data_IF_751087232547
#
_entry.id   IF_751087232547
#
_cell.length_a   1.000
_cell.length_b   1.000
_cell.length_c   1.000
_cell.angle_alpha   90.00
_cell.angle_beta   90.00
_cell.angle_gamma   90.00
#
_symmetry.space_group_name_H-M   'P 1'
#
loop_
_entity.id
_entity.type
_entity.pdbx_description
1 polymer ?
#
# COMPACT_ATOMS: atom_id res chain seq x y z
N UNK A 1 -63.13 60.05 -6.43
CA UNK A 1 -63.35 59.90 -8.05
C UNK A 1 -62.94 58.19 -8.04
N UNK A 2 -63.90 57.34 -7.89
CA UNK A 2 -64.65 57.00 -9.02
C UNK A 2 -63.67 55.75 -10.05
N UNK A 3 -63.35 54.50 -9.57
CA UNK A 3 -64.39 53.68 -9.74
C UNK A 3 -63.85 53.14 -11.03
N UNK A 4 -64.18 51.24 -11.32
CA UNK A 4 -64.43 50.01 -12.53
C UNK A 4 -62.95 50.37 -13.23
N UNK A 5 -62.50 49.25 -14.15
CA UNK A 5 -63.53 48.04 -14.09
C UNK A 5 -62.25 47.05 -15.50
N UNK A 6 -62.25 45.20 -14.89
CA UNK A 6 -62.26 44.50 -15.61
C UNK A 6 -61.79 44.62 -17.19
N UNK A 7 -60.65 43.76 -17.89
CA UNK A 7 -61.70 43.00 -18.84
C UNK A 7 -60.07 42.28 -19.12
N UNK A 8 -59.73 40.75 -19.21
CA UNK A 8 -59.81 39.74 -19.87
C UNK A 8 -59.39 39.91 -21.63
N UNK A 9 -58.66 39.54 -22.24
CA UNK A 9 -59.00 37.53 -22.01
C UNK A 9 -57.70 37.34 -23.21
N UNK A 10 -57.19 36.77 -22.82
CA UNK A 10 -56.40 35.11 -24.00
C UNK A 10 -56.15 35.09 -25.14
N UNK A 11 -54.42 34.70 -25.40
CA UNK A 11 -54.61 33.79 -26.63
C UNK A 11 -52.95 32.90 -26.85
N UNK A 12 -53.20 31.57 -26.75
CA UNK A 12 -51.76 30.79 -26.79
C UNK A 12 -51.51 30.72 -28.33
N UNK A 13 -50.52 30.71 -28.79
CA UNK A 13 -50.02 30.34 -29.70
C UNK A 13 -48.39 29.65 -29.82
N UNK A 14 -48.60 28.33 -30.00
CA UNK A 14 -46.86 27.24 -29.89
C UNK A 14 -46.47 28.11 -31.08
N UNK A 15 -45.21 27.72 -31.22
CA UNK A 15 -44.64 27.57 -32.26
C UNK A 15 -43.08 27.11 -32.39
N UNK A 16 -42.46 25.75 -31.90
CA UNK A 16 -41.24 25.33 -32.47
C UNK A 16 -40.27 25.88 -33.46
N UNK A 17 -39.24 25.79 -33.13
CA UNK A 17 -38.05 25.94 -34.20
C UNK A 17 -36.28 25.86 -33.72
N UNK A 18 -35.84 24.96 -34.17
CA UNK A 18 -34.16 24.29 -33.77
C UNK A 18 -33.72 25.67 -34.12
N UNK A 19 -32.70 25.90 -33.84
CA UNK A 19 -30.97 26.11 -34.32
C UNK A 19 -29.74 26.37 -33.41
N UNK A 20 -29.26 25.29 -33.98
CA UNK A 20 -27.39 24.89 -33.41
C UNK A 20 -26.83 26.14 -32.69
N UNK A 21 -25.70 26.09 -31.90
CA UNK A 21 -24.69 26.62 -31.00
C UNK A 21 -23.92 25.69 -30.21
N UNK A 22 -22.89 25.12 -31.76
CA UNK A 22 -21.82 24.28 -30.78
C UNK A 22 -20.81 25.29 -30.27
N UNK A 23 -20.53 24.74 -28.64
CA UNK A 23 -19.52 25.01 -28.03
C UNK A 23 -18.59 24.37 -28.15
N UNK A 24 -17.62 24.83 -28.13
CA UNK A 24 -16.24 24.21 -28.06
C UNK A 24 -15.61 23.98 -26.80
N UNK A 25 -16.08 22.64 -26.22
CA UNK A 25 -16.14 22.66 -24.69
C UNK A 25 -13.94 22.48 -24.65
N UNK A 26 -13.63 22.65 -24.41
CA UNK A 26 -12.00 22.62 -23.79
C UNK A 26 -11.89 21.26 -23.56
N UNK A 27 -11.03 20.17 -24.03
CA UNK A 27 -10.61 18.68 -22.89
C UNK A 27 -10.39 19.35 -21.90
N UNK A 28 -10.97 18.83 -21.08
CA UNK A 28 -10.06 19.19 -19.53
C UNK A 28 -9.00 18.01 -19.09
N UNK A 29 -8.06 18.51 -18.90
CA UNK A 29 -6.93 17.63 -18.50
C UNK A 29 -7.38 17.00 -17.69
N UNK A 30 -7.66 15.32 -18.05
CA UNK A 30 -7.82 14.46 -16.83
C UNK A 30 -6.48 14.14 -15.86
N UNK A 31 -6.58 14.93 -14.74
CA UNK A 31 -4.98 14.77 -13.83
C UNK A 31 -5.82 13.19 -13.63
N UNK A 32 -4.38 12.14 -13.76
CA UNK A 32 -4.53 10.51 -13.16
C UNK A 32 -5.20 10.85 -12.08
N UNK A 33 -6.24 10.92 -11.61
CA UNK A 33 -6.26 10.42 -10.10
C UNK A 33 -5.93 9.29 -9.42
N UNK A 34 -4.62 9.61 -8.68
CA UNK A 34 -4.34 8.81 -8.12
C UNK A 34 -5.58 7.81 -7.16
N UNK A 35 -5.02 6.39 -6.88
CA UNK A 35 -6.58 5.52 -6.55
C UNK A 35 -6.65 6.22 -4.48
N UNK A 36 -7.64 6.09 -4.24
CA UNK A 36 -7.92 6.47 -3.56
C UNK A 36 -7.46 6.01 -1.85
N UNK A 37 -6.49 6.91 -0.99
CA UNK A 37 -5.84 7.01 -0.10
C UNK A 37 -7.40 6.32 1.06
N UNK A 38 -7.90 5.20 1.32
CA UNK A 38 -8.80 5.27 2.44
C UNK A 38 -9.78 4.01 2.12
N UNK A 39 -8.96 2.70 2.55
CA UNK A 39 -9.21 1.88 3.16
C UNK A 39 -8.82 1.55 5.12
N UNK A 40 -9.82 1.55 5.77
CA UNK A 40 -9.08 1.20 7.07
C UNK A 40 -9.00 -0.02 7.61
N UNK A 41 -9.56 -1.05 6.18
CA UNK A 41 -8.70 -2.03 7.09
C UNK A 41 -7.44 -2.35 5.80
N UNK A 42 -6.81 -1.60 6.37
CA UNK A 42 -5.12 -1.83 5.53
C UNK A 42 -4.28 -3.09 5.31
N UNK A 43 -5.01 -4.13 4.41
CA UNK A 43 -4.20 -5.24 3.55
C UNK A 43 -4.07 -4.78 2.20
N UNK A 44 -3.08 -3.99 2.39
CA UNK A 44 -2.41 -3.47 0.79
C UNK A 44 -1.51 -4.62 0.31
N UNK A 45 -1.67 -5.65 -0.73
CA UNK A 45 -1.14 -6.80 -1.24
C UNK A 45 0.55 -6.34 -1.74
N UNK A 46 1.14 -7.04 -2.35
CA UNK A 46 2.71 -7.24 -2.31
C UNK A 46 2.61 -6.41 -3.58
N UNK A 47 1.79 -5.29 -4.14
CA UNK A 47 1.65 -4.13 -4.88
C UNK A 47 2.57 -2.75 -4.05
N UNK A 48 2.26 -2.59 -2.86
CA UNK A 48 2.53 -1.70 -1.54
C UNK A 48 4.03 -1.03 -1.72
N UNK A 49 4.97 -2.31 -2.23
CA UNK A 49 6.15 -2.10 -2.32
C UNK A 49 7.43 -2.27 -3.58
N UNK A 50 6.38 -2.22 -4.43
CA UNK A 50 6.50 -2.47 -6.29
C UNK A 50 7.79 -1.47 -6.24
N UNK A 51 7.87 -0.21 -5.88
CA UNK A 51 8.79 1.10 -6.50
C UNK A 51 10.42 0.72 -5.19
N UNK A 52 10.02 -0.08 -4.00
CA UNK A 52 11.22 -0.28 -3.08
C UNK A 52 12.07 -0.53 -3.55
N UNK A 53 13.65 -0.69 -2.93
CA UNK A 53 14.65 -0.94 -3.52
C UNK A 53 14.94 -2.64 -3.14
N UNK A 54 15.63 -3.40 -3.83
CA UNK A 54 15.87 -4.54 -3.81
C UNK A 54 17.69 -4.47 -2.67
N UNK A 55 17.49 -5.47 -1.80
CA UNK A 55 18.80 -5.15 -0.49
C UNK A 55 20.02 -6.12 -1.55
N UNK A 56 19.34 -6.92 -2.31
CA UNK A 56 20.75 -7.22 -3.06
C UNK A 56 21.66 -7.36 -2.49
N UNK A 57 22.22 -5.45 -3.09
CA UNK A 57 23.63 -4.93 -2.57
C UNK A 57 23.73 -4.55 -1.72
N UNK A 58 23.30 -4.30 -0.58
CA UNK A 58 22.73 -4.34 0.72
C UNK A 58 24.57 -4.12 1.45
N UNK A 59 25.03 -3.84 2.45
CA UNK A 59 26.18 -3.36 2.53
C UNK A 59 26.47 -3.41 4.14
N UNK A 60 27.13 -3.67 4.83
CA UNK A 60 27.16 -3.59 6.43
C UNK A 60 26.05 -4.34 6.92
N UNK A 61 25.32 -5.60 6.60
CA UNK A 61 24.31 -5.96 7.01
C UNK A 61 24.03 -6.94 8.08
N UNK A 62 23.52 -6.29 9.45
CA UNK A 62 22.79 -7.01 10.52
C UNK A 62 21.00 -7.52 10.42
N UNK A 63 21.25 -8.60 11.66
CA UNK A 63 19.62 -8.81 12.44
C UNK A 63 19.47 -7.96 13.73
N UNK A 64 18.40 -7.21 13.15
CA UNK A 64 17.80 -6.49 14.63
C UNK A 64 17.09 -7.02 15.27
N UNK A 65 16.05 -8.04 14.78
CA UNK A 65 14.97 -8.84 15.38
C UNK A 65 14.76 -10.17 14.55
N UNK A 66 14.48 -11.04 15.15
CA UNK A 66 13.71 -12.49 14.81
C UNK A 66 12.98 -13.24 15.69
N UNK A 67 12.51 -14.08 14.93
CA UNK A 67 11.03 -14.59 15.48
C UNK A 67 10.77 -16.05 14.81
N UNK A 68 10.53 -16.86 15.93
CA UNK A 68 10.90 -18.33 15.26
C UNK A 68 9.19 -18.53 14.23
N UNK A 69 8.92 -19.15 13.44
CA UNK A 69 7.76 -19.40 12.60
C UNK A 69 6.92 -20.89 13.52
N UNK A 70 7.43 -21.51 14.62
CA UNK A 70 6.66 -22.52 15.27
C UNK A 70 6.84 -23.58 14.73
N UNK A 71 7.72 -23.94 13.69
CA UNK A 71 7.56 -25.32 13.40
C UNK A 71 9.34 -25.48 12.91
N UNK A 72 9.82 -26.39 13.29
CA UNK A 72 11.51 -26.79 13.46
C UNK A 72 12.30 -25.77 13.37
N UNK A 73 13.46 -25.64 12.47
CA UNK A 73 14.28 -24.65 12.95
C UNK A 73 13.93 -22.97 11.91
N UNK A 74 12.76 -22.60 11.56
CA UNK A 74 12.40 -21.99 10.35
C UNK A 74 12.03 -20.69 11.17
N UNK A 75 12.43 -19.65 10.64
CA UNK A 75 12.07 -18.24 11.31
C UNK A 75 12.54 -17.02 10.34
N UNK A 76 12.12 -16.13 10.62
CA UNK A 76 11.73 -14.89 9.81
C UNK A 76 12.53 -13.86 10.81
N UNK A 77 13.50 -13.07 10.01
CA UNK A 77 14.16 -11.70 10.67
C UNK A 77 14.10 -10.63 10.05
N UNK A 78 14.26 -9.49 11.07
CA UNK A 78 14.26 -8.25 10.22
C UNK A 78 15.54 -7.72 10.57
N UNK A 79 15.93 -7.43 8.81
CA UNK A 79 17.42 -7.19 8.00
C UNK A 79 17.53 -5.67 8.12
N UNK A 80 18.82 -5.34 8.80
CA UNK A 80 18.84 -3.72 7.80
C UNK A 80 20.24 -3.87 7.36
N UNK A 81 20.73 -2.87 6.59
CA UNK A 81 21.93 -2.91 6.22
C UNK A 81 21.73 -0.97 5.58
N UNK A 82 22.92 -0.77 4.81
CA UNK A 82 22.76 0.44 4.12
C UNK A 82 22.91 -0.02 2.17
N UNK A 83 21.67 0.62 1.79
CA UNK A 83 21.70 0.48 0.32
C UNK A 83 21.56 1.89 -0.45
N UNK A 84 22.92 1.61 -1.29
CA UNK A 84 22.98 3.43 -1.75
C UNK A 84 23.77 4.18 -1.00
N UNK A 85 24.55 3.91 0.30
CA UNK A 85 24.68 4.84 1.47
C UNK A 85 23.18 5.25 2.30
N UNK A 86 22.50 4.96 2.39
CA UNK A 86 21.43 5.03 3.17
C UNK A 86 20.89 3.73 3.53
N UNK A 87 20.59 3.85 5.22
CA UNK A 87 20.13 2.30 5.98
C UNK A 87 18.77 2.14 5.23
N UNK A 88 18.22 0.83 5.08
CA UNK A 88 17.06 0.39 5.00
C UNK A 88 17.10 -1.25 5.78
N UNK A 89 15.56 -1.17 5.76
CA UNK A 89 14.99 -2.56 6.87
C UNK A 89 14.35 -3.39 5.37
N UNK A 90 14.79 -4.58 5.95
CA UNK A 90 13.83 -5.21 4.78
C UNK A 90 13.57 -6.98 5.60
N UNK A 91 12.33 -8.05 5.37
CA UNK A 91 12.11 -9.13 5.75
C UNK A 91 12.84 -10.34 5.31
N UNK A 92 13.38 -11.09 5.79
CA UNK A 92 13.83 -12.41 5.46
C UNK A 92 13.64 -13.56 6.05
N UNK A 93 13.47 -14.76 4.95
CA UNK A 93 13.40 -15.87 6.23
C UNK A 93 14.80 -16.71 6.03
N UNK A 94 14.37 -17.35 7.51
CA UNK A 94 15.99 -18.07 7.71
C UNK A 94 15.66 -19.46 8.30
N UNK A 95 16.88 -20.14 8.40
CA UNK A 95 16.89 -21.70 8.93
C UNK A 95 16.27 -22.40 8.04
N UNK A 96 15.93 -23.56 8.51
CA UNK A 96 15.39 -24.45 7.52
C UNK A 96 13.92 -24.48 6.93
N UNK A 97 13.91 -23.08 6.56
CA UNK A 97 12.60 -22.50 5.60
C UNK A 97 12.72 -22.99 3.96
N UNK A 98 11.49 -23.64 3.14
CA UNK A 98 11.21 -24.60 2.49
C UNK A 98 10.26 -24.13 1.51
N UNK A 99 9.94 -24.50 0.21
CA UNK A 99 8.74 -23.61 -0.65
C UNK A 99 7.52 -24.01 0.24
N UNK A 100 6.46 -22.29 -0.22
CA UNK A 100 5.18 -22.68 -0.26
C UNK A 100 5.07 -22.00 2.17
N UNK A 101 6.45 -21.42 1.85
CA UNK A 101 6.91 -20.76 3.52
C UNK A 101 6.27 -19.09 3.39
N UNK A 102 5.44 -18.22 3.81
CA UNK A 102 5.25 -16.99 3.58
C UNK A 102 5.80 -15.95 4.48
N UNK A 103 6.56 -15.46 4.13
CA UNK A 103 6.66 -13.85 4.71
C UNK A 103 6.60 -12.81 3.96
N UNK A 104 6.64 -11.70 4.92
CA UNK A 104 6.41 -10.04 4.33
C UNK A 104 7.33 -9.03 5.44
N UNK A 105 7.24 -8.07 5.13
CA UNK A 105 7.84 -7.18 5.60
C UNK A 105 6.86 -5.95 5.81
N UNK A 106 6.42 -5.73 7.13
CA UNK A 106 5.46 -4.46 7.41
C UNK A 106 6.24 -3.33 8.21
N UNK A 107 5.77 -1.74 7.52
CA UNK A 107 6.31 -0.51 7.79
C UNK A 107 5.19 0.38 8.31
N UNK A 108 5.11 1.08 9.46
CA UNK A 108 4.24 1.81 10.05
C UNK A 108 5.16 2.97 10.40
N UNK A 109 4.03 4.23 10.40
CA UNK A 109 5.07 6.10 10.39
C UNK A 109 3.78 6.26 11.49
N UNK A 110 3.07 5.41 12.61
CA UNK A 110 2.80 5.70 13.88
C UNK A 110 2.78 4.71 14.68
N UNK A 111 4.21 3.92 15.09
CA UNK A 111 4.45 3.02 15.90
C UNK A 111 3.54 2.11 16.12
N UNK A 112 3.35 1.50 14.63
CA UNK A 112 2.40 -0.05 14.23
C UNK A 112 0.86 0.06 14.56
N UNK A 113 0.32 1.19 14.76
CA UNK A 113 -1.20 1.05 14.39
C UNK A 113 -1.59 0.89 13.61
N UNK A 114 -1.41 1.63 12.24
CA UNK A 114 -1.63 1.41 11.13
C UNK A 114 -0.25 0.85 10.26
N UNK A 115 -0.14 0.20 9.28
CA UNK A 115 0.86 -0.42 8.45
C UNK A 115 1.03 -0.85 7.13
N UNK A 116 1.66 -0.80 6.42
CA UNK A 116 1.78 -0.85 4.93
C UNK A 116 2.45 -2.03 5.06
N UNK A 117 2.41 -2.97 4.20
CA UNK A 117 2.84 -4.80 4.12
C UNK A 117 3.15 -4.76 2.53
N UNK A 118 4.47 -5.23 2.78
CA UNK A 118 5.62 -5.72 1.58
C UNK A 118 5.12 -7.28 1.37
N UNK A 119 4.34 -8.06 0.67
CA UNK A 119 3.92 -9.30 0.79
C UNK A 119 2.39 -9.93 1.07
N UNK A 120 2.25 -11.02 1.41
CA UNK A 120 2.63 -11.85 1.72
C UNK A 120 3.57 -12.45 0.80
N UNK A 121 4.85 -12.67 0.57
CA UNK A 121 5.51 -13.76 -0.69
C UNK A 121 5.45 -15.11 -0.26
N UNK A 122 4.97 -16.28 -1.35
CA UNK A 122 5.80 -17.16 -0.96
C UNK A 122 7.15 -17.46 -1.25
N UNK A 123 8.11 -18.33 -0.46
CA UNK A 123 9.11 -18.89 -1.30
C UNK A 123 9.18 -19.99 -2.11
N UNK A 124 9.85 -20.14 -3.16
CA UNK A 124 9.95 -20.74 -4.23
C UNK A 124 11.59 -21.11 -4.15
N UNK A 125 11.47 -22.25 -4.57
CA UNK A 125 12.92 -22.84 -4.36
C UNK A 125 13.79 -22.01 -5.44
N UNK A 126 14.76 -21.48 -5.54
CA UNK A 126 15.74 -20.66 -5.86
C UNK A 126 15.50 -19.78 -6.12
N UNK A 127 14.08 -19.13 -5.97
CA UNK A 127 13.84 -17.71 -5.42
C UNK A 127 14.41 -16.89 -4.48
N UNK A 128 14.12 -15.63 -4.37
CA UNK A 128 14.92 -14.86 -3.21
C UNK A 128 13.89 -15.29 -2.19
N UNK A 129 14.98 -15.64 -0.89
CA UNK A 129 13.79 -15.15 0.86
C UNK A 129 13.75 -13.93 1.31
N UNK A 130 13.70 -13.16 0.74
CA UNK A 130 13.81 -11.63 1.36
C UNK A 130 13.03 -10.85 0.90
N UNK A 131 12.53 -9.63 1.12
CA UNK A 131 11.00 -8.51 0.68
C UNK A 131 12.29 -7.31 -0.12
N UNK A 132 11.26 -6.67 -0.69
CA UNK A 132 12.24 -5.24 -0.78
C UNK A 132 12.18 -4.87 -0.04
N UNK A 133 13.16 -3.59 0.04
CA UNK A 133 13.47 -2.99 1.85
C UNK A 133 12.86 -1.49 1.94
N UNK A 134 12.67 -0.97 2.25
CA UNK A 134 12.16 0.29 3.13
C UNK A 134 13.54 0.97 3.63
N UNK A 135 14.01 1.95 3.12
CA UNK A 135 14.57 3.01 3.43
C UNK A 135 14.46 3.23 5.07
N UNK A 136 14.97 3.61 6.31
CA UNK A 136 14.96 4.23 7.56
C UNK A 136 15.17 5.49 7.58
N UNK A 137 14.79 6.14 8.74
CA UNK A 137 14.78 7.66 8.84
C UNK A 137 14.99 7.86 10.57
N UNK A 138 15.40 8.67 10.69
CA UNK A 138 15.47 9.04 12.49
C UNK A 138 13.75 9.58 13.20
N UNK A 139 12.83 9.55 12.57
CA UNK A 139 11.94 9.16 12.80
C UNK A 139 11.21 8.41 13.95
N UNK A 140 10.79 8.58 15.26
CA UNK A 140 10.86 7.61 16.18
C UNK A 140 9.25 6.90 15.66
N UNK A 141 8.34 7.37 14.87
CA UNK A 141 7.22 6.86 14.48
C UNK A 141 7.24 5.68 13.45
N UNK A 142 8.57 5.87 12.83
CA UNK A 142 8.76 5.20 11.27
C UNK A 142 9.55 3.44 12.18
N UNK A 143 8.93 3.06 12.20
CA UNK A 143 8.85 1.19 12.66
C UNK A 143 8.62 0.48 11.69
N UNK A 144 9.64 -0.86 12.09
CA UNK A 144 9.36 -1.83 11.30
C UNK A 144 9.40 -3.26 11.75
N UNK A 145 8.59 -3.94 10.94
CA UNK A 145 8.38 -5.84 11.61
C UNK A 145 8.99 -6.40 10.52
N UNK A 146 9.63 -7.89 10.79
CA UNK A 146 8.91 -9.11 9.67
C UNK A 146 8.08 -10.12 10.15
N UNK A 147 7.34 -10.60 9.39
CA UNK A 147 6.45 -11.27 10.16
C UNK A 147 6.80 -12.90 8.77
N UNK A 148 6.32 -13.66 9.13
CA UNK A 148 6.13 -14.59 8.26
C UNK A 148 5.20 -16.02 8.91
N UNK A 149 4.95 -17.28 7.84
CA UNK A 149 3.90 -18.36 8.24
C UNK A 149 4.69 -19.22 7.50
N UNK A 150 4.88 -20.14 8.43
CA UNK A 150 5.42 -21.43 7.49
C UNK A 150 4.25 -22.23 6.88
N UNK A 151 4.65 -22.84 5.71
CA UNK A 151 3.92 -24.12 4.90
C UNK A 151 2.82 -24.71 5.78
N UNK A 152 1.41 -24.91 5.43
CA UNK A 152 0.64 -25.55 6.27
C UNK A 152 0.13 -25.32 8.00
N UNK A 153 0.64 -24.58 8.13
CA UNK A 153 0.41 -23.36 9.36
C UNK A 153 -0.76 -22.31 9.08
N UNK A 154 -1.20 -22.22 10.18
CA UNK A 154 -2.35 -21.33 10.38
C UNK A 154 -2.04 -20.03 11.09
N UNK A 155 -0.70 -20.48 11.71
CA UNK A 155 0.01 -19.54 12.70
C UNK A 155 0.65 -18.31 12.44
N UNK A 156 0.52 -16.97 12.25
CA UNK A 156 1.44 -16.12 11.62
C UNK A 156 2.45 -15.54 12.65
N UNK A 157 4.03 -15.47 12.66
CA UNK A 157 4.52 -14.88 13.33
C UNK A 157 5.30 -13.34 13.04
N UNK A 158 5.80 -12.88 13.58
CA UNK A 158 6.20 -11.43 13.76
C UNK A 158 6.70 -11.41 14.66
N UNK A 159 8.32 -10.22 14.63
CA UNK A 159 9.31 -9.10 15.55
C UNK A 159 7.82 -8.36 16.11
N UNK A 160 9.01 -7.83 17.53
CA UNK A 160 8.41 -6.80 17.80
C UNK A 160 8.57 -5.60 16.73
N UNK A 161 7.93 -4.60 16.68
CA UNK A 161 8.19 -3.43 16.35
C UNK A 161 9.51 -2.67 16.44
N UNK A 162 10.40 -2.46 15.47
CA UNK A 162 11.75 -1.65 16.19
C UNK A 162 11.67 -0.07 15.65
#
# INVERSE_FOLDING_TARGET
MISMTSARRFVTVAASAVLAGSALASPASADPVGPPLDDPSGVTTAATCGDWPWPTNATGVWTEAQTSLGVGTKKVELRFGDINGRQAGWARLAGGYETGDLFWFDVSHDRGKGWYQCGPFTFVNGGHNYTRAHYSSADPNLVFRACGRAKNSSSTHCTGWR
#
